data_IF_663395749199
#
_entry.id   IF_663395749199
#
_cell.length_a   1.000
_cell.length_b   1.000
_cell.length_c   1.000
_cell.angle_alpha   90.00
_cell.angle_beta   90.00
_cell.angle_gamma   90.00
#
_symmetry.space_group_name_H-M   'P 1'
#
loop_
_entity.id
_entity.type
_entity.pdbx_description
1 polymer ?
#
# COMPACT_ATOMS: atom_id res chain seq x y z
N UNK A 1 4.51 2.51 -4.34
CA UNK A 1 3.78 3.30 -4.46
C UNK A 1 2.43 2.64 -3.99
N UNK A 2 2.34 2.35 -2.68
CA UNK A 2 1.58 1.33 -1.96
C UNK A 2 -0.19 1.21 -2.01
N UNK A 3 -0.64 2.51 -2.01
CA UNK A 3 -2.13 3.32 -2.08
C UNK A 3 -2.33 3.50 -3.22
N UNK A 4 -3.65 2.70 -4.01
CA UNK A 4 -3.59 2.89 -5.38
C UNK A 4 -4.42 4.20 -5.83
N UNK A 5 -5.58 4.50 -3.94
CA UNK A 5 -6.76 5.74 -4.35
C UNK A 5 -7.90 4.85 -3.95
N UNK A 6 -8.98 5.37 -3.52
CA UNK A 6 -10.15 4.85 -3.49
C UNK A 6 -11.32 4.60 -4.99
N UNK A 7 -11.29 3.77 -4.84
CA UNK A 7 -11.90 3.20 -6.01
C UNK A 7 -13.15 3.37 -6.32
N UNK A 8 -13.90 3.37 -5.50
CA UNK A 8 -15.51 3.42 -5.11
C UNK A 8 -16.12 3.88 -3.86
N UNK A 9 -16.77 4.73 -3.58
CA UNK A 9 -17.76 5.22 -2.84
C UNK A 9 -19.48 5.19 -2.83
N UNK A 10 -20.24 4.36 -1.45
CA UNK A 10 -21.49 4.96 -1.82
C UNK A 10 -22.16 4.79 -0.68
N UNK A 11 -23.35 5.20 -0.76
CA UNK A 11 -24.35 5.72 0.63
C UNK A 11 -25.79 5.25 0.01
N UNK A 12 -26.54 4.85 1.32
CA UNK A 12 -27.50 4.93 1.10
C UNK A 12 -28.46 5.02 2.30
N UNK A 13 -29.99 5.86 1.94
CA UNK A 13 -30.53 6.56 2.88
C UNK A 13 -31.84 5.87 3.23
N UNK A 14 -32.17 4.69 2.62
CA UNK A 14 -33.31 3.38 2.45
C UNK A 14 -33.09 2.45 3.71
N UNK A 15 -34.24 1.76 4.10
CA UNK A 15 -34.06 0.34 4.83
C UNK A 15 -33.86 -0.71 3.49
N UNK A 16 -32.85 -1.01 3.91
CA UNK A 16 -31.80 -2.54 2.97
C UNK A 16 -31.16 -3.40 3.37
N UNK A 17 -31.05 -4.70 3.38
CA UNK A 17 -30.25 -5.68 3.19
C UNK A 17 -28.60 -5.51 2.59
N UNK A 18 -28.85 -4.30 1.84
CA UNK A 18 -27.64 -4.27 0.95
C UNK A 18 -27.16 -2.81 0.60
N UNK A 19 -25.53 -2.56 0.20
CA UNK A 19 -25.57 -1.54 -0.28
C UNK A 19 -24.51 -2.41 -1.59
N UNK A 20 -24.30 -1.35 -2.83
CA UNK A 20 -23.59 -1.53 -3.96
C UNK A 20 -22.90 -0.46 -4.12
N UNK A 21 -21.34 -0.60 -4.03
CA UNK A 21 -20.65 0.39 -4.68
C UNK A 21 -20.10 0.20 -6.08
N UNK A 22 -19.92 1.36 -6.98
CA UNK A 22 -20.28 1.00 -8.10
C UNK A 22 -18.26 1.98 -8.26
N UNK A 23 -17.67 1.11 -8.64
CA UNK A 23 -16.09 1.77 -8.73
C UNK A 23 -15.81 2.75 -9.89
N UNK A 24 -15.32 3.84 -9.29
CA UNK A 24 -14.61 4.50 -10.56
C UNK A 24 -13.70 4.76 -10.94
N UNK A 25 -12.75 3.88 -10.46
CA UNK A 25 -11.34 3.03 -10.83
C UNK A 25 -11.19 1.70 -10.43
N UNK A 26 -10.36 1.12 -11.21
CA UNK A 26 -9.95 -0.30 -11.35
C UNK A 26 -8.58 -0.03 -10.23
N UNK A 27 -8.92 -1.62 -9.62
CA UNK A 27 -7.85 -2.82 -8.89
C UNK A 27 -7.55 -3.21 -10.04
N UNK A 28 -5.76 -3.20 -10.11
CA UNK A 28 -4.99 -4.54 -10.69
C UNK A 28 -4.82 -5.92 -9.68
N UNK A 29 -4.63 -7.10 -10.69
CA UNK A 29 -4.81 -8.12 -10.06
C UNK A 29 -3.28 -8.07 -8.91
N UNK A 30 -3.33 -9.11 -7.78
CA UNK A 30 -2.47 -8.37 -6.59
C UNK A 30 -2.41 -7.56 -6.03
N UNK A 31 -3.29 -6.96 -6.67
CA UNK A 31 -4.03 -5.50 -5.11
C UNK A 31 -4.66 -6.22 -4.14
N UNK A 32 -5.07 -5.48 -3.12
CA UNK A 32 -5.82 -5.85 -1.75
C UNK A 32 -6.46 -4.83 -1.91
N UNK A 33 -7.99 -4.62 -1.93
CA UNK A 33 -9.23 -3.51 -1.68
C UNK A 33 -9.68 -4.17 -0.28
N UNK A 34 -9.30 -2.72 0.69
CA UNK A 34 -10.38 -2.49 1.80
C UNK A 34 -10.83 -2.03 1.83
N UNK A 35 -12.45 -2.41 2.84
CA UNK A 35 -13.62 -1.83 2.14
C UNK A 35 -13.88 -1.09 3.91
N UNK A 36 -14.11 0.27 4.21
CA UNK A 36 -14.99 0.33 5.31
C UNK A 36 -16.30 0.84 5.38
N UNK A 37 -17.09 0.68 5.95
CA UNK A 37 -18.24 0.55 5.93
C UNK A 37 -19.03 0.90 7.51
N UNK A 38 -19.81 2.18 7.56
CA UNK A 38 -20.63 2.85 8.51
C UNK A 38 -22.08 2.19 8.50
N UNK A 39 -22.98 2.28 9.25
CA UNK A 39 -24.28 1.42 9.52
C UNK A 39 -25.27 2.54 10.12
N UNK A 40 -25.95 2.64 10.14
CA UNK A 40 -27.04 2.63 11.30
C UNK A 40 -27.07 1.55 12.23
N UNK A 41 -26.55 1.39 13.94
CA UNK A 41 -26.77 0.06 14.53
C UNK A 41 -28.10 0.37 15.41
N UNK A 42 -29.46 0.73 14.35
CA UNK A 42 -30.60 0.34 15.22
C UNK A 42 -31.08 -0.62 15.66
N UNK A 43 -30.21 -2.34 15.62
CA UNK A 43 -30.82 -3.09 16.18
C UNK A 43 -29.18 -4.06 16.94
N UNK A 44 -29.05 -2.70 17.88
CA UNK A 44 -27.96 -2.41 19.00
C UNK A 44 -26.54 -3.73 18.39
N UNK A 45 -26.40 -3.71 17.45
CA UNK A 45 -24.97 -3.87 17.40
C UNK A 45 -24.47 -4.11 16.21
N UNK A 46 -23.54 -4.69 15.46
CA UNK A 46 -22.88 -4.81 14.17
C UNK A 46 -23.25 -5.57 13.17
N UNK A 47 -24.15 -5.12 11.99
CA UNK A 47 -24.57 -6.50 11.84
C UNK A 47 -23.77 -7.60 10.92
N UNK A 48 -24.32 -8.71 10.93
CA UNK A 48 -23.49 -9.53 10.31
C UNK A 48 -23.37 -9.26 8.86
N UNK A 49 -22.30 -9.58 8.50
CA UNK A 49 -22.34 -9.98 7.08
C UNK A 49 -22.44 -10.91 6.63
N UNK A 50 -23.49 -10.80 5.81
CA UNK A 50 -23.88 -12.10 4.70
C UNK A 50 -23.36 -12.93 3.39
N UNK A 51 -22.65 -11.60 2.56
CA UNK A 51 -21.81 -12.24 1.64
C UNK A 51 -21.29 -10.76 1.23
N UNK A 52 -20.22 -10.79 0.56
CA UNK A 52 -19.71 -9.86 -0.12
C UNK A 52 -19.15 -10.15 -1.30
N UNK A 53 -19.44 -10.02 -2.71
CA UNK A 53 -19.62 -10.06 -4.29
C UNK A 53 -19.30 -8.91 -4.88
N UNK A 54 -18.34 -9.38 -5.77
CA UNK A 54 -18.06 -8.20 -6.98
C UNK A 54 -17.96 -9.13 -8.51
N UNK A 55 -18.65 -7.86 -9.58
CA UNK A 55 -18.88 -8.54 -10.78
C UNK A 55 -17.51 -9.07 -11.49
N UNK A 56 -16.85 -9.22 -10.52
CA UNK A 56 -15.27 -10.08 -11.48
C UNK A 56 -15.01 -11.50 -11.00
N UNK A 57 -15.76 -12.04 -9.35
CA UNK A 57 -15.89 -13.23 -8.44
C UNK A 57 -15.09 -13.11 -8.02
N UNK A 58 -13.94 -12.29 -7.37
CA UNK A 58 -13.21 -12.06 -6.54
C UNK A 58 -13.61 -12.59 -4.97
N UNK A 59 -12.77 -13.60 -4.44
CA UNK A 59 -13.19 -13.78 -3.16
C UNK A 59 -12.67 -13.20 -1.30
N UNK A 60 -14.16 -12.80 -1.30
CA UNK A 60 -14.35 -12.07 0.34
C UNK A 60 -14.31 -12.52 1.15
N UNK A 61 -13.69 -11.93 2.28
CA UNK A 61 -13.90 -12.67 3.96
C UNK A 61 -15.38 -12.14 4.18
N UNK A 62 -16.41 -12.61 4.73
CA UNK A 62 -17.53 -11.92 5.25
C UNK A 62 -17.40 -12.12 7.13
N UNK A 63 -16.31 -11.93 7.58
CA UNK A 63 -15.88 -11.80 8.77
C UNK A 63 -15.37 -9.88 8.58
N UNK A 64 -15.82 -8.91 9.49
CA UNK A 64 -14.92 -8.20 9.91
C UNK A 64 -13.07 -8.34 9.81
N UNK A 65 -12.64 -7.56 9.60
CA UNK A 65 -10.87 -7.66 10.08
C UNK A 65 -11.18 -6.96 11.50
N UNK A 66 -11.96 -5.79 11.32
CA UNK A 66 -12.72 -5.20 12.54
C UNK A 66 -13.94 -4.59 12.40
N UNK A 67 -14.54 -4.21 13.86
CA UNK A 67 -16.00 -3.78 13.76
C UNK A 67 -16.04 -3.10 15.19
N UNK A 68 -17.37 -2.47 15.18
CA UNK A 68 -17.78 -2.03 16.99
C UNK A 68 -19.27 -1.03 16.29
N UNK A 69 -19.57 -1.58 17.34
CA UNK A 69 -20.99 -0.62 17.53
C UNK A 69 -21.24 0.23 18.99
N UNK A 70 -21.62 1.48 18.35
CA UNK A 70 -21.69 2.52 19.42
C UNK A 70 -23.73 2.80 19.95
N UNK A 71 -23.89 1.21 20.90
CA UNK A 71 -24.98 1.20 21.10
C UNK A 71 -25.81 0.92 19.81
N UNK A 72 -27.02 1.92 20.04
CA UNK A 72 -28.09 1.56 19.26
C UNK A 72 -27.94 2.58 17.81
N UNK A 73 -27.13 3.48 17.73
CA UNK A 73 -26.56 4.85 16.84
C UNK A 73 -25.58 4.13 15.57
N UNK A 74 -24.77 3.97 15.85
CA UNK A 74 -23.75 4.16 14.80
C UNK A 74 -23.04 2.54 15.07
N UNK A 75 -22.20 1.93 14.03
CA UNK A 75 -21.79 1.21 13.18
C UNK A 75 -20.65 0.99 12.59
N UNK A 76 -19.28 0.40 12.78
CA UNK A 76 -18.32 0.53 11.97
C UNK A 76 -18.19 -1.00 11.64
N UNK A 77 -17.42 -1.66 10.42
CA UNK A 77 -16.89 -2.78 9.86
C UNK A 77 -15.50 -2.39 9.07
N UNK A 78 -14.49 -3.21 8.96
CA UNK A 78 -13.43 -3.37 7.94
C UNK A 78 -13.08 -4.15 7.37
N UNK A 79 -13.41 -4.59 5.97
CA UNK A 79 -12.96 -6.05 5.17
C UNK A 79 -12.03 -5.63 4.59
N UNK A 80 -12.01 -7.07 3.66
CA UNK A 80 -10.55 -7.11 2.87
C UNK A 80 -10.86 -7.68 1.53
N UNK A 81 -10.37 -7.85 0.32
CA UNK A 81 -10.13 -9.09 -0.59
C UNK A 81 -8.66 -8.65 -1.20
N UNK A 82 -8.56 -9.86 -1.78
CA UNK A 82 -7.15 -9.99 -2.67
C UNK A 82 -8.23 -9.45 -3.97
N UNK A 83 -7.47 -9.34 -4.88
CA UNK A 83 -7.89 -8.89 -6.18
C UNK A 83 -7.26 -10.14 -6.96
N UNK A 84 -7.93 -11.28 -7.58
CA UNK A 84 -7.48 -12.15 -8.41
C UNK A 84 -7.65 -12.15 -9.87
N UNK A 85 -8.77 -11.40 -10.18
CA UNK A 85 -9.46 -11.39 -11.42
C UNK A 85 -9.33 -9.08 -11.03
N UNK A 86 -8.68 -8.46 -11.83
CA UNK A 86 -8.99 -7.18 -12.23
C UNK A 86 -10.24 -6.68 -11.93
N UNK A 87 -10.24 -5.77 -11.03
CA UNK A 87 -11.45 -4.70 -10.97
C UNK A 87 -11.43 -3.89 -12.15
N UNK A 88 -12.40 -3.36 -12.98
CA UNK A 88 -12.24 -2.10 -14.10
C UNK A 88 -13.14 -1.11 -13.48
N UNK A 89 -13.61 0.32 -14.00
CA UNK A 89 -14.15 1.48 -13.83
C UNK A 89 -15.81 0.61 -14.34
N UNK A 90 -16.74 0.83 -13.43
CA UNK A 90 -18.20 0.45 -13.82
C UNK A 90 -18.20 -0.86 -13.17
N UNK A 91 -17.04 -1.88 -12.89
CA UNK A 91 -17.49 -3.21 -12.00
C UNK A 91 -18.53 -2.52 -10.79
N UNK A 92 -18.52 -3.16 -9.93
CA UNK A 92 -19.38 -3.17 -8.44
C UNK A 92 -18.86 -4.43 -7.24
N UNK A 93 -19.04 -3.71 -6.08
CA UNK A 93 -18.52 -4.45 -4.90
C UNK A 93 -20.21 -4.23 -4.50
N UNK A 94 -20.92 -5.51 -3.78
CA UNK A 94 -22.09 -5.64 -3.34
C UNK A 94 -21.85 -6.44 -1.81
N UNK A 95 -22.11 -5.35 -0.67
CA UNK A 95 -22.46 -6.32 0.62
C UNK A 95 -23.97 -6.51 0.95
N UNK A 96 -24.26 -7.74 1.47
CA UNK A 96 -25.41 -8.31 1.97
C UNK A 96 -25.26 -8.44 3.75
N UNK A 97 -26.10 -7.79 4.27
CA UNK A 97 -26.32 -8.23 5.95
C UNK A 97 -27.34 -9.17 6.27
N UNK A 98 -27.22 -10.13 6.75
CA UNK A 98 -28.17 -10.77 7.32
C UNK A 98 -28.28 -10.34 8.94
N UNK A 99 -30.22 -10.46 8.87
CA UNK A 99 -30.98 -9.85 10.27
C UNK A 99 -31.40 -8.81 9.93
N UNK A 100 -32.09 -7.50 10.56
CA UNK A 100 -32.58 -6.52 10.85
C UNK A 100 -31.81 -5.64 9.52
N UNK A 101 -32.76 -5.13 8.43
CA UNK A 101 -32.05 -4.12 7.65
C UNK A 101 -31.65 -2.63 7.93
N UNK A 102 -31.17 -2.59 7.43
CA UNK A 102 -30.57 -0.60 8.14
C UNK A 102 -30.90 0.31 7.15
N UNK A 103 -31.20 1.12 7.37
CA UNK A 103 -31.72 2.48 6.98
C UNK A 103 -30.54 3.36 6.49
N UNK A 104 -29.41 3.32 6.94
CA UNK A 104 -28.21 4.47 6.66
C UNK A 104 -27.31 3.89 6.73
N UNK A 105 -26.54 4.00 5.21
CA UNK A 105 -25.14 3.15 4.85
C UNK A 105 -24.14 4.02 4.36
N UNK A 106 -22.80 3.98 4.55
CA UNK A 106 -21.76 5.08 3.89
C UNK A 106 -20.76 3.52 3.95
N UNK A 107 -20.30 3.66 2.49
CA UNK A 107 -19.33 2.88 2.24
C UNK A 107 -17.65 3.45 1.15
N UNK A 108 -17.31 2.83 1.59
CA UNK A 108 -16.16 3.70 0.67
C UNK A 108 -14.98 1.78 0.51
N UNK A 109 -13.79 1.62 -0.53
CA UNK A 109 -13.08 1.10 -1.25
C UNK A 109 -11.98 1.62 -1.62
N UNK A 110 -10.88 1.08 -1.01
CA UNK A 110 -9.38 1.52 -1.30
C UNK A 110 -8.81 0.49 -2.08
N UNK A 111 -7.87 1.09 -2.75
CA UNK A 111 -7.06 -0.50 -3.48
C UNK A 111 -5.55 -0.05 -3.02
N UNK A 112 -4.76 -0.94 -2.40
CA UNK A 112 -3.62 -1.11 -2.03
C UNK A 112 -2.33 -2.30 -3.02
N UNK A 113 -0.98 -2.16 -3.38
CA UNK A 113 -0.76 -2.58 -4.11
C UNK A 113 0.01 -3.56 -3.37
N UNK A 114 0.83 -3.27 -2.25
CA UNK A 114 1.66 -3.80 -1.21
C UNK A 114 1.73 -4.81 -0.15
N UNK A 115 0.21 -5.00 0.68
CA UNK A 115 -0.50 -5.71 0.84
C UNK A 115 -0.28 -7.04 0.94
N UNK A 116 0.46 -7.87 1.95
CA UNK A 116 1.18 -9.47 2.20
C UNK A 116 -0.16 -10.41 2.00
N UNK A 117 -0.05 -11.80 1.65
CA UNK A 117 -1.20 -12.41 1.56
C UNK A 117 -2.01 -12.88 2.59
N UNK A 118 -1.18 -13.11 3.63
CA UNK A 118 -2.11 -13.40 5.24
C UNK A 118 -1.38 -11.82 5.60
N UNK A 119 -2.05 -10.73 5.47
CA UNK A 119 -2.12 -9.07 5.76
C UNK A 119 -2.23 -9.13 7.48
N UNK A 120 -3.76 -9.69 7.78
CA UNK A 120 -4.03 -8.74 9.38
C UNK A 120 -3.09 -9.14 10.35
N UNK A 121 -2.64 -8.24 10.73
CA UNK A 121 -1.53 -8.58 12.16
C UNK A 121 -2.39 -7.90 13.38
N UNK A 122 -2.45 -6.53 13.38
CA UNK A 122 -3.55 -6.13 15.11
C UNK A 122 -4.71 -5.47 14.73
N UNK A 123 -5.73 -5.53 15.58
CA UNK A 123 -6.76 -4.57 15.46
C UNK A 123 -7.00 -4.09 17.12
N UNK A 124 -7.83 -3.14 17.03
CA UNK A 124 -8.16 -2.52 18.21
C UNK A 124 -10.04 -1.01 17.57
N UNK A 125 -10.61 -1.76 18.63
CA UNK A 125 -12.14 -0.81 18.09
C UNK A 125 -11.92 0.11 19.45
N UNK A 126 -12.86 1.45 19.57
CA UNK A 126 -13.31 2.37 20.45
C UNK A 126 -14.76 3.01 19.57
N UNK A 127 -15.67 2.35 21.00
CA UNK A 127 -17.14 3.43 20.79
C UNK A 127 -17.64 3.82 22.09
N UNK A 128 -17.00 4.98 22.56
CA UNK A 128 -16.74 5.00 24.25
C UNK A 128 -18.27 6.63 24.13
N UNK A 129 -18.79 6.49 23.14
CA UNK A 129 -20.08 7.51 23.28
C UNK A 129 -20.10 8.72 22.44
N UNK A 130 -20.62 10.33 22.90
CA UNK A 130 -20.51 11.28 22.09
C UNK A 130 -18.83 11.85 22.39
N UNK A 131 -18.07 12.42 21.21
CA UNK A 131 -16.71 13.11 21.16
C UNK A 131 -16.59 13.84 19.92
N UNK A 132 -15.61 15.37 19.97
CA UNK A 132 -15.69 15.81 18.63
C UNK A 132 -14.62 15.53 18.40
N UNK A 133 -13.25 14.55 19.60
CA UNK A 133 -11.91 13.61 19.51
C UNK A 133 -12.20 11.85 19.04
N UNK A 134 -12.40 11.97 17.62
CA UNK A 134 -12.75 10.44 17.98
C UNK A 134 -11.40 9.92 18.03
N UNK A 135 -11.23 8.36 18.19
CA UNK A 135 -10.39 7.55 18.41
C UNK A 135 -10.42 6.03 18.32
N UNK A 136 -9.95 4.92 17.55
CA UNK A 136 -10.18 4.38 16.91
C UNK A 136 -9.71 2.89 18.81
N UNK A 137 -9.24 3.56 19.77
CA UNK A 137 -8.54 3.09 20.14
C UNK A 137 -7.12 2.77 19.74
N UNK A 138 -6.46 1.95 20.88
CA UNK A 138 -5.08 1.93 20.75
C UNK A 138 -4.39 0.11 20.37
N UNK A 139 -4.33 -0.35 19.54
CA UNK A 139 -3.50 -1.68 19.10
C UNK A 139 -2.36 -2.45 20.09
N UNK A 140 -2.34 -3.68 20.27
CA UNK A 140 -1.08 -4.19 20.77
C UNK A 140 -0.33 -4.12 19.62
N UNK A 141 1.17 -4.18 20.37
CA UNK A 141 1.93 -3.96 19.55
C UNK A 141 2.07 -4.31 18.16
N UNK A 142 2.41 -4.05 17.06
CA UNK A 142 2.72 -5.08 15.64
C UNK A 142 3.89 -6.11 15.64
N UNK A 143 3.69 -6.93 14.92
CA UNK A 143 4.54 -7.97 14.69
C UNK A 143 5.76 -7.77 13.93
N UNK A 144 5.62 -6.65 12.53
CA UNK A 144 6.51 -6.73 11.81
C UNK A 144 6.74 -4.85 11.87
N UNK A 145 7.69 -4.48 11.58
CA UNK A 145 8.00 -3.21 11.10
C UNK A 145 7.19 -2.02 10.03
N UNK A 146 6.93 -2.84 8.81
CA UNK A 146 6.42 -2.39 7.49
C UNK A 146 4.80 -2.57 7.98
N UNK A 147 4.31 -1.47 8.67
CA UNK A 147 2.54 -2.16 8.31
C UNK A 147 1.56 -0.49 7.98
N UNK A 148 0.85 -1.47 6.96
CA UNK A 148 -0.79 -0.40 6.94
C UNK A 148 -1.08 -0.62 8.07
N UNK A 149 -1.68 0.71 8.53
CA UNK A 149 -2.44 1.45 9.63
C UNK A 149 -3.66 2.00 8.73
N UNK A 150 -5.19 1.04 8.71
CA UNK A 150 -6.08 2.01 8.45
C UNK A 150 -7.22 1.75 9.59
N UNK A 151 -7.33 3.29 9.47
CA UNK A 151 -8.64 3.64 10.72
C UNK A 151 -9.87 3.91 10.22
N UNK A 152 -11.33 2.96 10.54
CA UNK A 152 -12.57 3.07 9.91
C UNK A 152 -13.33 4.30 10.93
N UNK A 153 -13.92 5.77 10.69
CA UNK A 153 -15.00 6.02 11.40
C UNK A 153 -15.68 6.24 10.88
N UNK A 154 -16.94 5.84 11.52
CA UNK A 154 -18.38 5.99 11.46
C UNK A 154 -18.82 7.13 12.94
N UNK A 155 -19.92 8.42 12.14
CA UNK A 155 -20.22 9.31 12.68
C UNK A 155 -21.28 9.97 12.53
N UNK A 156 -22.19 10.74 13.15
CA UNK A 156 -22.94 11.66 12.73
C UNK A 156 -22.77 12.48 11.53
N UNK A 157 -23.62 12.70 10.46
CA UNK A 157 -23.44 13.48 9.02
C UNK A 157 -23.16 14.92 8.88
N UNK A 158 -22.57 16.10 8.43
CA UNK A 158 -22.54 17.31 8.80
C UNK A 158 -21.91 18.01 9.29
N UNK A 159 -20.43 17.01 10.21
CA UNK A 159 -19.62 17.51 10.64
C UNK A 159 -18.66 18.47 9.61
N UNK A 160 -18.06 18.88 9.72
CA UNK A 160 -16.57 18.94 9.13
C UNK A 160 -15.04 17.85 9.66
N UNK A 161 -14.56 17.71 9.06
CA UNK A 161 -13.76 16.59 9.92
C UNK A 161 -11.71 17.16 9.56
N UNK A 162 -11.14 16.84 10.67
CA UNK A 162 -9.75 17.18 10.86
C UNK A 162 -9.35 16.00 10.62
N UNK A 163 -8.46 15.91 9.94
CA UNK A 163 -6.90 14.72 9.22
C UNK A 163 -6.06 14.73 10.09
N UNK A 164 -5.23 14.00 10.87
CA UNK A 164 -4.27 14.39 12.05
C UNK A 164 -2.85 14.33 11.10
N UNK A 165 -1.39 14.97 11.31
CA UNK A 165 -0.76 14.92 10.34
C UNK A 165 -0.27 13.27 10.18
N UNK A 166 0.52 13.37 8.72
CA UNK A 166 0.98 11.54 8.57
C UNK A 166 -0.12 10.14 8.42
N UNK A 167 -1.34 11.15 8.08
CA UNK A 167 -2.40 10.21 7.81
C UNK A 167 -3.25 10.46 6.61
N UNK A 168 -3.40 9.93 5.41
CA UNK A 168 -4.22 10.58 4.25
C UNK A 168 -5.53 9.81 4.44
N UNK A 169 -6.17 10.45 4.23
CA UNK A 169 -7.90 9.96 4.27
C UNK A 169 -8.06 9.93 3.04
N UNK A 170 -9.17 9.16 2.68
CA UNK A 170 -10.39 9.06 1.21
C UNK A 170 -11.48 10.28 1.58
N UNK A 171 -12.28 10.47 0.53
CA UNK A 171 -13.69 11.47 0.82
C UNK A 171 -14.35 10.92 1.95
N UNK A 172 -14.85 12.21 2.84
CA UNK A 172 -15.84 11.88 3.75
C UNK A 172 -16.90 11.34 3.23
N UNK A 173 -17.36 10.61 3.40
CA UNK A 173 -18.92 9.77 2.91
C UNK A 173 -19.91 9.69 3.66
N UNK A 174 -21.13 10.64 3.24
CA UNK A 174 -22.18 10.98 4.29
C UNK A 174 -23.76 10.64 3.80
N UNK A 175 -24.56 9.72 4.33
CA UNK A 175 -25.99 9.60 3.86
C UNK A 175 -26.98 11.21 4.17
N UNK A 176 -27.75 11.03 3.32
CA UNK A 176 -28.60 13.05 3.29
C UNK A 176 -30.39 12.17 3.31
N UNK A 177 -30.98 12.15 4.34
CA UNK A 177 -32.03 11.91 4.67
C UNK A 177 -32.45 12.28 6.62
N UNK A 178 -31.82 13.22 6.59
CA UNK A 178 -31.98 13.75 8.10
C UNK A 178 -31.42 13.32 9.25
N UNK A 179 -32.05 13.51 10.63
CA UNK A 179 -31.31 13.35 12.00
C UNK A 179 -30.68 12.08 12.28
N UNK A 180 -31.13 11.28 11.56
CA UNK A 180 -30.47 9.49 11.36
C UNK A 180 -29.07 9.39 10.48
N UNK A 181 -28.86 10.43 10.00
CA UNK A 181 -27.39 10.42 8.59
C UNK A 181 -26.19 9.56 9.54
N UNK A 182 -25.68 8.83 8.98
CA UNK A 182 -24.33 8.49 8.94
C UNK A 182 -23.32 8.85 8.13
N UNK A 183 -22.09 9.12 8.85
CA UNK A 183 -21.15 9.72 7.92
C UNK A 183 -19.80 8.62 8.03
N UNK A 184 -18.97 8.37 6.93
CA UNK A 184 -18.06 7.56 7.22
C UNK A 184 -16.61 8.45 6.71
N UNK A 185 -15.52 7.69 7.82
CA UNK A 185 -13.57 8.27 6.82
C UNK A 185 -13.29 7.17 7.21
N UNK A 186 -12.61 7.40 5.72
CA UNK A 186 -11.62 6.21 5.87
C UNK A 186 -10.04 6.66 5.93
N UNK A 187 -9.30 6.74 7.06
CA UNK A 187 -8.03 6.47 6.89
C UNK A 187 -6.62 5.97 6.58
N UNK A 188 -5.58 6.23 6.19
CA UNK A 188 -4.69 5.36 6.32
C UNK A 188 -3.25 5.82 7.11
N UNK A 189 -2.06 5.05 7.18
CA UNK A 189 -0.97 5.83 7.33
C UNK A 189 -0.22 4.31 6.63
N UNK A 190 1.50 4.47 6.42
CA UNK A 190 2.56 3.44 6.70
C UNK A 190 3.29 3.58 7.44
N UNK A 191 3.61 2.78 8.68
CA UNK A 191 4.39 3.00 9.15
C UNK A 191 5.86 1.89 8.98
N UNK A 192 6.96 1.85 9.72
CA UNK A 192 8.38 0.98 9.09
C UNK A 192 8.86 1.26 10.66
N UNK A 193 8.15 1.08 11.53
CA UNK A 193 8.80 0.35 12.84
C UNK A 193 7.35 -0.49 14.15
N UNK A 194 8.11 -1.44 14.53
CA UNK A 194 7.50 -2.35 15.23
C UNK A 194 6.27 -1.20 16.28
N UNK A 195 5.30 -1.39 17.22
CA UNK A 195 5.10 -0.29 18.33
C UNK A 195 3.07 -0.66 18.19
N UNK A 196 2.13 0.29 18.91
CA UNK A 196 1.47 0.29 18.96
C UNK A 196 0.86 1.76 17.89
N UNK A 197 -0.87 0.83 17.64
CA UNK A 197 -0.94 1.99 16.67
C UNK A 197 -2.38 2.39 17.37
N UNK A 198 -2.81 3.61 16.55
CA UNK A 198 -4.15 4.39 17.32
C UNK A 198 -4.62 5.56 15.49
N UNK A 199 -5.82 4.96 15.16
CA UNK A 199 -6.31 6.26 14.28
C UNK A 199 -7.00 7.25 15.73
N UNK A 200 -7.09 8.77 15.00
CA UNK A 200 -7.65 9.94 15.55
C UNK A 200 -8.19 10.60 14.55
N UNK A 201 -9.26 11.30 15.04
CA UNK A 201 -10.18 12.02 14.04
C UNK A 201 -10.74 13.35 14.70
N UNK A 202 -10.56 14.59 13.66
CA UNK A 202 -11.20 15.55 14.78
C UNK A 202 -12.59 16.20 14.25
N UNK A 203 -13.85 16.39 14.71
CA UNK A 203 -14.56 16.55 14.27
C UNK A 203 -15.06 18.28 14.64
N UNK A 204 -15.74 18.84 14.28
CA UNK A 204 -16.33 20.41 14.30
C UNK A 204 -16.90 20.63 15.77
N UNK A 205 -17.60 19.39 15.87
CA UNK A 205 -18.50 19.28 16.78
C UNK A 205 -18.81 17.96 17.46
N UNK A 206 -19.12 17.46 19.01
CA UNK A 206 -19.27 16.03 19.37
C UNK A 206 -20.15 15.14 18.41
N UNK A 207 -20.06 13.90 18.06
CA UNK A 207 -20.53 13.23 17.55
C UNK A 207 -20.83 12.04 17.84
N UNK A 208 -21.85 10.84 18.42
CA UNK A 208 -21.75 9.86 18.88
C UNK A 208 -21.08 8.95 17.54
N UNK A 209 -20.11 8.08 17.87
CA UNK A 209 -18.95 7.64 16.97
C UNK A 209 -18.49 5.97 17.12
N UNK A 210 -18.54 5.26 16.38
CA UNK A 210 -17.87 4.21 16.37
C UNK A 210 -16.53 3.42 15.49
N UNK A 211 -15.66 3.54 16.16
CA UNK A 211 -14.16 3.81 15.21
C UNK A 211 -13.22 2.69 15.10
N UNK A 212 -12.72 1.95 14.58
CA UNK A 212 -11.65 0.39 14.38
C UNK A 212 -10.56 1.20 13.78
N UNK A 213 -9.29 0.12 13.76
CA UNK A 213 -7.99 0.24 13.17
C UNK A 213 -7.59 -0.96 12.97
N UNK A 214 -7.23 -1.57 12.44
CA UNK A 214 -6.38 -2.90 11.73
C UNK A 214 -5.08 -2.27 11.05
N UNK A 215 -3.84 -3.21 11.16
CA UNK A 215 -3.06 -2.89 11.06
C UNK A 215 -2.69 -4.41 9.87
N UNK A 216 -2.17 -3.92 8.61
CA UNK A 216 -1.88 -4.68 7.49
C UNK A 216 -0.55 -5.04 7.64
N UNK A 217 0.19 -5.92 7.42
CA UNK A 217 1.82 -6.02 6.93
C UNK A 217 1.71 -5.90 5.24
N UNK A 218 2.99 -5.53 5.12
CA UNK A 218 2.83 -5.09 3.82
C UNK A 218 4.40 -5.20 3.39
N UNK A 219 4.71 -5.51 2.03
CA UNK A 219 6.22 -5.41 1.59
C UNK A 219 6.73 -4.28 1.33
N UNK A 220 7.55 -3.21 1.21
CA UNK A 220 7.65 -2.92 0.55
C UNK A 220 8.13 -2.76 -0.95
N UNK A 221 8.02 -2.27 -1.84
CA UNK A 221 8.59 -2.64 -3.45
C UNK A 221 9.92 -2.02 -2.96
N UNK A 222 10.80 -2.91 -3.17
CA UNK A 222 12.44 -2.87 -3.16
C UNK A 222 12.63 -1.49 -3.94
N UNK A 223 14.12 -0.61 -3.36
CA UNK A 223 14.19 0.15 -4.47
C UNK A 223 14.66 -0.35 -6.31
N UNK A 224 14.19 0.51 -7.16
CA UNK A 224 14.52 -0.04 -8.41
C UNK A 224 15.41 -0.16 -8.47
N UNK A 225 15.96 -1.80 -9.11
CA UNK A 225 17.51 -1.84 -9.10
C UNK A 225 18.00 -1.51 -10.06
N UNK A 226 19.26 -0.51 -9.85
CA UNK A 226 19.82 -0.11 -10.89
C UNK A 226 20.63 -0.90 -11.34
N UNK A 227 20.52 -1.19 -12.76
CA UNK A 227 21.04 -1.96 -13.63
C UNK A 227 21.61 -1.62 -14.46
N UNK A 228 23.16 -1.27 -13.94
CA UNK A 228 23.91 -0.59 -15.23
C UNK A 228 24.60 -1.68 -16.17
N UNK A 229 23.24 -1.97 -17.29
CA UNK A 229 23.92 -3.50 -18.24
C UNK A 229 25.08 -2.48 -19.12
N UNK A 230 25.76 -1.71 -19.52
CA UNK A 230 26.77 -0.90 -19.99
C UNK A 230 27.13 0.24 -19.72
N UNK A 231 28.76 0.66 -19.82
CA UNK A 231 29.09 1.69 -19.95
C UNK A 231 30.05 1.84 -21.01
N UNK A 232 30.06 2.57 -21.85
CA UNK A 232 30.82 3.15 -23.05
C UNK A 232 31.49 4.54 -22.94
N UNK A 233 32.57 4.39 -22.96
CA UNK A 233 33.11 5.32 -23.32
C UNK A 233 34.03 5.79 -24.49
N UNK A 234 33.65 6.71 -25.44
CA UNK A 234 34.32 7.12 -26.85
C UNK A 234 35.40 7.96 -26.19
N UNK A 235 36.54 6.96 -27.58
CA UNK A 235 37.50 8.32 -26.81
C UNK A 235 37.84 9.03 -28.37
N UNK A 236 37.89 10.44 -28.37
CA UNK A 236 38.54 11.08 -29.43
C UNK A 236 39.47 10.55 -30.12
N UNK A 237 39.49 10.10 -31.33
CA UNK A 237 41.26 9.64 -32.72
C UNK A 237 42.22 9.01 -32.01
N UNK A 238 42.76 7.68 -31.99
CA UNK A 238 44.20 7.26 -31.51
C UNK A 238 45.39 7.82 -32.21
N UNK A 239 45.44 8.79 -32.68
CA UNK A 239 46.22 8.99 -33.18
C UNK A 239 47.23 9.96 -32.18
N UNK A 240 46.71 10.55 -30.97
CA UNK A 240 47.47 11.63 -30.13
C UNK A 240 47.24 11.26 -28.71
N UNK A 241 47.22 9.65 -28.15
CA UNK A 241 46.33 9.03 -27.23
C UNK A 241 47.17 9.48 -25.97
N UNK A 242 46.21 10.82 -25.13
CA UNK A 242 46.21 10.98 -23.66
C UNK A 242 45.35 9.52 -22.94
N UNK A 243 46.11 8.91 -22.37
CA UNK A 243 45.42 7.71 -21.45
C UNK A 243 44.34 8.09 -20.94
N UNK A 244 43.18 7.55 -21.11
CA UNK A 244 42.12 7.64 -20.19
C UNK A 244 42.36 6.82 -19.24
N UNK A 245 41.98 7.41 -18.45
CA UNK A 245 42.58 6.96 -16.60
C UNK A 245 40.86 7.82 -16.12
N UNK A 246 40.35 6.68 -16.08
CA UNK A 246 39.03 6.77 -14.90
C UNK A 246 39.63 6.09 -13.24
N UNK A 247 40.07 7.27 -13.10
CA UNK A 247 40.87 7.63 -11.75
C UNK A 247 40.03 7.17 -10.60
N UNK A 248 38.37 7.11 -11.01
CA UNK A 248 37.58 6.65 -9.52
C UNK A 248 36.41 6.37 -10.45
N UNK A 249 35.17 5.23 -10.29
CA UNK A 249 33.65 5.30 -10.19
C UNK A 249 33.25 5.02 -8.73
N UNK A 250 32.73 6.12 -8.84
CA UNK A 250 31.67 6.41 -7.60
C UNK A 250 30.23 5.62 -7.79
N UNK A 251 29.97 4.87 -6.70
CA UNK A 251 28.86 4.27 -6.89
C UNK A 251 28.15 5.03 -5.74
N UNK A 252 26.83 6.23 -6.09
CA UNK A 252 26.63 6.74 -4.84
C UNK A 252 25.12 5.81 -4.57
N UNK A 253 25.16 4.97 -3.29
CA UNK A 253 23.98 4.63 -2.85
C UNK A 253 23.08 5.16 -2.43
N UNK A 254 22.14 5.43 -2.37
CA UNK A 254 21.16 5.49 -1.21
C UNK A 254 21.30 5.06 0.11
N UNK A 255 21.59 5.88 1.06
CA UNK A 255 21.34 5.08 2.20
C UNK A 255 20.76 4.17 2.18
N UNK A 256 21.53 3.53 3.26
CA UNK A 256 20.68 1.80 4.17
C UNK A 256 20.45 1.15 3.02
N UNK A 257 21.61 0.22 2.69
CA UNK A 257 21.36 -1.23 2.75
C UNK A 257 23.10 -1.54 2.43
N UNK A 258 23.84 -1.99 3.05
CA UNK A 258 25.06 -3.15 3.04
C UNK A 258 25.01 -4.41 1.99
N UNK A 259 24.92 -3.26 0.43
CA UNK A 259 24.65 -4.27 -0.53
C UNK A 259 26.42 -4.41 -1.16
N UNK A 260 26.32 -5.85 -2.11
CA UNK A 260 27.78 -6.00 -2.46
C UNK A 260 27.72 -5.74 -3.89
N UNK A 261 28.61 -4.84 -4.46
CA UNK A 261 28.58 -4.26 -6.03
C UNK A 261 29.21 -5.38 -6.40
N UNK A 262 28.80 -6.02 -7.42
CA UNK A 262 28.82 -6.94 -8.36
C UNK A 262 28.91 -7.01 -9.85
N UNK A 263 30.21 -6.53 -10.34
CA UNK A 263 31.06 -6.28 -11.71
C UNK A 263 30.80 -7.42 -12.60
N UNK A 264 29.63 -7.60 -13.34
CA UNK A 264 29.72 -9.26 -13.83
C UNK A 264 30.61 -9.65 -15.23
N UNK A 265 30.82 -8.43 -15.57
CA UNK A 265 31.52 -8.70 -16.84
C UNK A 265 32.04 -6.95 -16.97
N UNK A 266 33.23 -7.33 -18.04
CA UNK A 266 34.18 -5.65 -18.13
C UNK A 266 34.43 -6.89 -19.40
N UNK A 267 34.07 -5.56 -20.87
CA UNK A 267 34.49 -6.00 -21.60
C UNK A 267 35.31 -4.90 -22.51
N UNK A 268 36.71 -4.91 -22.62
CA UNK A 268 37.76 -3.54 -22.84
C UNK A 268 37.85 -3.72 -24.19
N UNK A 269 37.20 -2.80 -25.37
CA UNK A 269 37.83 -2.99 -27.01
C UNK A 269 38.18 -1.88 -26.61
N UNK A 270 39.60 -2.45 -27.85
CA UNK A 270 40.89 -1.23 -27.83
C UNK A 270 41.01 -1.56 -29.12
N UNK A 271 41.35 -0.45 -29.68
CA UNK A 271 41.35 -0.14 -31.38
C UNK A 271 42.66 0.06 -31.62
N UNK A 272 43.18 -1.00 -32.55
CA UNK A 272 44.49 -1.26 -32.56
C UNK A 272 44.73 -0.82 -34.16
N UNK A 273 45.97 -0.29 -34.23
CA UNK A 273 46.34 0.86 -35.62
C UNK A 273 46.64 -1.05 -36.30
N UNK A 274 46.35 -1.03 -38.42
CA UNK A 274 46.75 -1.72 -38.65
C UNK A 274 48.68 -2.26 -38.51
N UNK A 275 48.86 -3.55 -37.83
CA UNK A 275 50.22 -4.24 -37.89
C UNK A 275 50.68 -3.87 -36.61
N UNK A 276 49.64 -3.34 -35.32
CA UNK A 276 49.86 -3.44 -33.71
C UNK A 276 49.04 -4.94 -33.38
N UNK A 277 50.16 -5.60 -32.49
CA UNK A 277 50.08 -6.50 -31.90
C UNK A 277 48.98 -6.34 -30.92
N UNK A 278 47.58 -7.09 -30.59
CA UNK A 278 46.92 -6.83 -29.42
C UNK A 278 47.61 -6.34 -28.26
N UNK A 279 46.91 -5.82 -27.15
CA UNK A 279 47.34 -5.90 -25.42
C UNK A 279 47.27 -7.34 -24.74
N UNK A 280 48.23 -8.13 -24.30
CA UNK A 280 47.96 -9.46 -24.14
C UNK A 280 47.85 -9.49 -22.14
N UNK A 281 47.46 -8.22 -21.56
CA UNK A 281 46.69 -8.37 -20.60
C UNK A 281 46.47 -7.69 -19.73
N UNK A 282 45.51 -7.59 -18.77
CA UNK A 282 44.60 -7.18 -18.27
C UNK A 282 45.68 -6.91 -16.48
N UNK A 283 46.24 -5.56 -16.25
CA UNK A 283 47.25 -5.26 -15.27
C UNK A 283 46.06 -4.31 -13.72
N UNK A 284 45.79 -5.04 -12.95
CA UNK A 284 44.82 -4.59 -11.92
C UNK A 284 46.10 -3.37 -10.87
N UNK A 285 45.18 -2.33 -10.36
CA UNK A 285 46.26 -1.46 -9.43
C UNK A 285 45.50 -1.48 -8.21
N UNK A 286 46.26 -2.54 -6.93
CA UNK A 286 45.73 -2.59 -5.88
C UNK A 286 46.53 -1.97 -4.58
N UNK A 287 45.96 -0.64 -3.97
CA UNK A 287 46.89 -0.34 -3.08
C UNK A 287 48.52 0.62 -3.48
N UNK A 288 48.37 0.93 -4.88
CA UNK A 288 49.60 1.65 -5.73
C UNK A 288 50.20 0.50 -6.26
N UNK A 289 49.92 -0.73 -6.18
CA UNK A 289 50.97 -1.83 -6.61
C UNK A 289 49.95 -2.33 -7.75
N UNK A 290 50.97 -2.65 -9.16
CA UNK A 290 50.54 -3.06 -10.24
C UNK A 290 50.31 -5.21 -9.97
N UNK A 291 49.54 -5.44 -10.07
CA UNK A 291 49.28 -7.02 -10.24
C UNK A 291 48.51 -7.27 -11.44
N UNK A 292 49.24 -8.52 -11.95
CA UNK A 292 48.94 -9.64 -13.25
C UNK A 292 47.51 -10.03 -13.04
N UNK A 293 46.31 -9.58 -13.18
CA UNK A 293 45.42 -10.20 -13.29
C UNK A 293 45.43 -11.74 -14.04
N UNK A 294 45.12 -12.79 -13.12
CA UNK A 294 44.97 -14.02 -14.08
C UNK A 294 43.78 -13.92 -15.03
N UNK A 295 43.93 -14.30 -15.89
CA UNK A 295 42.39 -14.14 -16.76
C UNK A 295 42.59 -15.96 -17.42
N UNK A 296 41.41 -16.51 -16.82
CA UNK A 296 41.40 -17.46 -17.34
C UNK A 296 39.89 -17.16 -18.38
N UNK A 297 40.57 -17.78 -19.64
CA UNK A 297 39.64 -17.27 -20.39
C UNK A 297 38.72 -18.89 -20.22
N UNK A 298 37.09 -19.15 -20.48
CA UNK A 298 36.60 -20.19 -20.41
C UNK A 298 36.54 -20.32 -22.20
N UNK A 299 36.82 -21.31 -22.70
CA UNK A 299 36.64 -21.45 -23.99
C UNK A 299 35.05 -22.19 -23.80
N UNK A 300 34.37 -21.72 -24.37
CA UNK A 300 32.65 -22.35 -24.80
C UNK A 300 33.21 -23.55 -26.12
N UNK A 301 32.87 -24.77 -25.40
CA UNK A 301 33.22 -25.62 -26.72
C UNK A 301 32.15 -25.82 -27.81
N UNK A 302 32.93 -26.18 -28.77
CA UNK A 302 31.90 -25.98 -29.89
C UNK A 302 31.40 -27.02 -30.37
N UNK A 303 30.34 -27.65 -30.99
CA UNK A 303 29.23 -28.61 -30.82
C UNK A 303 30.60 -29.28 -32.33
#
# INVERSE_FOLDING_TARGET
MAHLGTIGTATLSTTSSSITITLSAGAPVGSTVLLGIAWDAAAGGVPTIASVTDSRGNSWSTTPDMSVAAGTTVAVGGLRARVTTALLTGDTITVTISGAARGRWAAQADAHSEVNTTPLDKTASNAPGSSASLSTGVTAATTQANELVVAVFAFGSGRTVTVPSGWAAGPKVETTAGSGDRALLVAHRYVSATGTQEGTLGLSSASTYAAAVATYKYTPSGPPAVRISQVSFEVPNPSDAPLVRISQVAFEVPAATVGAVRIAQVSLEVPAAPGQRPPTGIKVLSDGVLQEAGLSVATQGEV
#
